data_IF_271429155429
#
_entry.id   IF_271429155429
#
_cell.length_a   1.000
_cell.length_b   1.000
_cell.length_c   1.000
_cell.angle_alpha   90.00
_cell.angle_beta   90.00
_cell.angle_gamma   90.00
#
_symmetry.space_group_name_H-M   'P 1'
#
loop_
_entity.id
_entity.type
_entity.pdbx_description
1 polymer ?
#
# COMPACT_ATOMS: atom_id res chain seq x y z
N UNK A 1 15.90 -8.57 -0.61
CA UNK A 1 14.35 -8.48 -0.46
C UNK A 1 13.92 -8.43 0.72
N UNK A 2 12.61 -7.59 0.95
CA UNK A 2 12.51 -6.99 2.38
C UNK A 2 12.38 -7.56 3.84
N UNK A 3 11.57 -9.25 3.45
CA UNK A 3 11.77 -10.62 3.92
C UNK A 3 13.04 -10.83 4.86
N UNK A 4 13.58 -10.18 3.91
CA UNK A 4 15.25 -10.99 4.85
C UNK A 4 15.98 -9.83 6.06
N UNK A 5 15.28 -8.07 6.00
CA UNK A 5 15.32 -7.74 6.93
C UNK A 5 14.71 -7.80 8.18
N UNK A 6 15.10 -7.29 9.39
CA UNK A 6 14.69 -7.23 10.69
C UNK A 6 13.17 -6.04 10.56
N UNK A 7 11.96 -6.27 11.41
CA UNK A 7 11.58 -5.38 12.03
C UNK A 7 11.75 -3.80 12.04
N UNK A 8 11.13 -2.70 11.96
CA UNK A 8 12.04 -1.54 12.11
C UNK A 8 12.86 -0.99 11.01
N UNK A 9 13.02 -1.86 9.95
CA UNK A 9 13.88 -1.42 8.96
C UNK A 9 13.09 -0.24 8.11
N UNK A 10 14.24 0.24 7.49
CA UNK A 10 13.79 1.63 6.51
C UNK A 10 14.41 1.08 4.90
N UNK A 11 13.57 0.98 4.24
CA UNK A 11 13.67 0.53 2.91
C UNK A 11 13.95 1.89 1.95
N UNK A 12 14.95 2.50 1.19
CA UNK A 12 14.84 3.10 0.48
C UNK A 12 15.17 2.57 -1.01
N UNK A 13 13.89 3.30 -1.94
CA UNK A 13 13.50 2.94 -2.93
C UNK A 13 14.42 3.71 -4.05
N UNK A 14 15.27 3.20 -4.46
CA UNK A 14 15.75 4.27 -5.75
C UNK A 14 15.34 4.75 -7.08
N UNK A 15 15.90 6.22 -7.85
CA UNK A 15 14.66 6.62 -9.02
C UNK A 15 14.20 5.34 -9.93
N UNK A 16 12.78 5.17 -10.36
CA UNK A 16 12.73 4.10 -11.47
C UNK A 16 11.54 3.48 -10.83
N UNK A 17 11.29 2.52 -11.76
CA UNK A 17 10.07 1.30 -11.91
C UNK A 17 10.67 0.07 -11.28
N UNK A 18 10.22 -0.40 -10.02
CA UNK A 18 10.58 -1.17 -8.90
C UNK A 18 8.98 -2.12 -9.53
N UNK A 19 9.55 -3.77 -10.03
CA UNK A 19 8.58 -4.18 -9.92
C UNK A 19 8.49 -5.86 -8.57
N UNK A 20 7.45 -6.05 -8.67
CA UNK A 20 7.66 -7.26 -7.85
C UNK A 20 7.75 -8.81 -8.83
N UNK A 21 7.88 -10.16 -8.20
CA UNK A 21 7.99 -11.39 -9.19
C UNK A 21 6.54 -11.20 -10.08
N UNK A 22 6.56 -12.43 -10.60
CA UNK A 22 5.07 -12.36 -11.65
C UNK A 22 3.83 -12.96 -11.49
N UNK A 23 4.21 -13.80 -9.87
CA UNK A 23 3.14 -14.35 -9.58
C UNK A 23 1.91 -13.36 -9.27
N UNK A 24 0.35 -13.86 -9.58
CA UNK A 24 -0.38 -12.87 -8.95
C UNK A 24 -0.63 -12.30 -7.07
N UNK A 25 0.99 -13.22 -6.04
CA UNK A 25 0.74 -12.67 -4.72
C UNK A 25 1.96 -12.51 -4.61
N UNK A 26 2.71 -12.43 -5.62
CA UNK A 26 4.15 -11.43 -5.33
C UNK A 26 4.06 -10.03 -4.96
N UNK A 27 4.23 -9.74 -3.02
CA UNK A 27 3.65 -8.68 -2.86
C UNK A 27 4.29 -8.39 -1.60
N UNK A 28 4.68 -7.38 -0.95
CA UNK A 28 4.89 -6.78 0.19
C UNK A 28 4.75 -7.13 1.01
N UNK A 29 5.26 -8.30 2.32
CA UNK A 29 4.41 -8.49 3.90
C UNK A 29 5.69 -7.86 4.57
N UNK A 30 5.27 -6.48 4.88
CA UNK A 30 6.35 -5.52 5.91
C UNK A 30 6.26 -6.12 7.20
N UNK A 31 6.95 -6.18 8.58
CA UNK A 31 7.15 -6.42 9.60
C UNK A 31 6.60 -5.17 10.37
N UNK A 32 6.52 -5.30 11.42
CA UNK A 32 5.96 -3.91 12.42
C UNK A 32 7.31 -2.69 12.11
N UNK A 33 6.46 -1.90 12.39
CA UNK A 33 7.28 -0.35 11.90
C UNK A 33 8.17 -0.38 10.63
N UNK A 34 8.25 -1.08 9.96
CA UNK A 34 8.72 -1.49 8.66
C UNK A 34 8.46 -0.04 7.92
N UNK A 35 9.13 0.84 7.19
CA UNK A 35 9.30 2.29 6.50
C UNK A 35 9.96 2.13 5.00
N UNK A 36 8.88 2.57 4.49
CA UNK A 36 9.42 2.32 2.84
C UNK A 36 9.27 3.85 2.02
N UNK A 37 10.44 4.44 1.67
CA UNK A 37 10.40 5.65 1.14
C UNK A 37 10.78 5.69 -0.57
N UNK A 38 9.92 6.24 -1.04
CA UNK A 38 10.09 6.51 -2.67
C UNK A 38 11.23 7.35 -2.36
N UNK A 39 11.76 7.22 -3.55
CA UNK A 39 13.71 8.78 -4.04
C UNK A 39 12.62 9.55 -5.06
N UNK A 40 12.39 10.38 -5.15
CA UNK A 40 11.99 11.42 -6.60
C UNK A 40 11.50 10.65 -7.69
N UNK A 41 10.04 10.25 -8.59
CA UNK A 41 10.36 8.68 -9.70
C UNK A 41 10.21 8.04 -9.65
N UNK A 42 10.46 7.50 -7.76
CA UNK A 42 9.79 6.06 -7.76
C UNK A 42 8.50 5.59 -7.91
N UNK A 43 8.52 4.35 -8.52
CA UNK A 43 7.30 4.08 -9.02
C UNK A 43 7.60 1.90 -8.50
N UNK A 44 6.20 1.84 -7.78
CA UNK A 44 6.04 0.06 -7.38
C UNK A 44 4.98 0.28 -8.60
N UNK A 45 5.33 -0.82 -9.24
CA UNK A 45 4.27 -1.04 -10.89
C UNK A 45 3.87 -2.79 -10.59
N UNK A 46 2.88 -2.91 -10.42
CA UNK A 46 2.55 -4.34 -10.23
C UNK A 46 2.03 -4.59 -11.61
N UNK A 47 2.65 -4.44 -12.61
CA UNK A 47 2.32 -4.57 -14.02
C UNK A 47 0.70 -5.56 -14.48
N UNK A 48 -0.21 -5.38 -13.54
CA UNK A 48 -1.56 -5.63 -13.85
C UNK A 48 -1.29 -7.30 -13.58
N UNK A 49 -0.40 -7.80 -13.18
CA UNK A 49 0.29 -9.19 -12.87
C UNK A 49 -0.10 -9.38 -11.15
N UNK A 50 0.69 -8.61 -10.36
CA UNK A 50 0.36 -8.58 -8.83
C UNK A 50 -0.70 -7.86 -8.43
N UNK A 51 -1.75 -8.85 -7.12
CA UNK A 51 -2.60 -7.97 -6.98
C UNK A 51 -2.63 -6.78 -6.45
N UNK A 52 -1.66 -7.28 -5.04
CA UNK A 52 -1.84 -6.12 -4.20
C UNK A 52 -0.44 -6.13 -3.91
N UNK A 53 0.27 -4.72 -3.19
CA UNK A 53 1.69 -4.22 -3.47
C UNK A 53 1.78 -4.50 -2.02
N UNK A 54 0.75 -4.04 -0.77
CA UNK A 54 1.05 -4.40 0.55
C UNK A 54 0.56 -4.85 1.43
N UNK A 55 0.53 -5.76 1.96
CA UNK A 55 -0.30 -6.71 2.68
C UNK A 55 0.04 -7.22 3.91
N UNK A 56 -0.50 -7.85 5.11
CA UNK A 56 -0.64 -8.35 6.19
C UNK A 56 -1.19 -6.79 7.38
N UNK A 57 -1.05 -8.12 8.38
CA UNK A 57 -2.03 -7.70 9.80
C UNK A 57 -1.39 -6.96 10.50
N UNK A 58 -0.34 -6.58 10.26
CA UNK A 58 1.26 -5.45 11.16
C UNK A 58 0.86 -4.34 11.40
N UNK A 59 0.53 -3.73 12.46
CA UNK A 59 0.57 -2.65 12.51
C UNK A 59 1.30 -1.63 12.43
N UNK A 60 1.71 -0.57 12.38
CA UNK A 60 2.60 0.87 12.39
C UNK A 60 3.82 0.63 11.19
N UNK A 61 3.33 0.67 10.05
CA UNK A 61 4.52 0.47 8.50
C UNK A 61 4.18 2.14 7.78
N UNK A 62 5.49 2.27 7.55
CA UNK A 62 5.09 3.47 6.42
C UNK A 62 5.46 3.52 5.64
N UNK A 63 4.78 4.68 4.42
CA UNK A 63 4.92 4.22 3.08
C UNK A 63 4.85 6.05 2.11
N UNK A 64 6.23 6.48 2.40
CA UNK A 64 6.32 7.81 1.74
C UNK A 64 6.89 7.98 0.40
N UNK A 65 6.40 9.04 -0.09
CA UNK A 65 7.17 9.58 -1.42
C UNK A 65 7.02 8.58 -2.57
N UNK A 66 5.68 7.66 -2.64
CA UNK A 66 5.82 6.55 -3.60
C UNK A 66 4.91 6.68 -4.53
N UNK A 67 5.11 6.20 -5.59
CA UNK A 67 3.76 5.99 -6.73
C UNK A 67 3.73 4.47 -6.63
N UNK A 68 2.40 4.04 -6.33
CA UNK A 68 2.15 2.52 -6.65
C UNK A 68 1.09 2.58 -7.55
N UNK A 69 1.29 1.43 -8.55
CA UNK A 69 -0.26 1.57 -9.81
C UNK A 69 0.47 0.25 -10.32
N UNK A 70 -0.73 0.46 -11.16
CA UNK A 70 -1.28 -0.76 -12.11
C UNK A 70 -1.44 -2.49 -10.96
N UNK A 71 -1.73 -2.00 -10.04
CA UNK A 71 -2.02 -3.66 -9.09
C UNK A 71 -3.76 -3.85 -9.59
N UNK A 72 -3.18 -5.68 -9.93
CA UNK A 72 -4.52 -6.16 -10.27
C UNK A 72 -5.02 -6.35 -11.98
N UNK A 73 -6.00 -7.01 -11.89
CA UNK A 73 -6.53 -7.08 -13.28
C UNK A 73 -7.92 -6.27 -13.26
N UNK A 74 -8.05 -5.49 -14.34
CA UNK A 74 -9.49 -4.62 -14.60
C UNK A 74 -10.56 -5.60 -14.21
N UNK A 75 -11.53 -4.95 -13.49
CA UNK A 75 -12.83 -5.75 -13.00
C UNK A 75 -12.31 -6.80 -11.81
N UNK A 76 -10.89 -7.12 -11.22
CA UNK A 76 -10.72 -7.81 -10.03
C UNK A 76 -10.75 -7.21 -8.97
N UNK A 77 -10.28 -7.94 -8.04
CA UNK A 77 -9.80 -7.37 -6.48
C UNK A 77 -10.57 -7.15 -5.55
N UNK A 78 -12.04 -7.39 -6.16
CA UNK A 78 -13.02 -7.94 -4.96
C UNK A 78 -13.45 -6.83 -3.79
N UNK A 79 -13.37 -5.62 -3.99
CA UNK A 79 -13.26 -4.57 -3.06
C UNK A 79 -12.05 -4.70 -2.26
N UNK A 80 -11.18 -5.11 -2.61
CA UNK A 80 -9.77 -5.08 -1.67
C UNK A 80 -9.24 -4.02 -2.01
N UNK A 81 -8.37 -3.84 -0.85
CA UNK A 81 -6.93 -3.00 -1.07
C UNK A 81 -5.59 -3.05 -2.17
N UNK A 82 -5.39 -2.44 -2.51
CA UNK A 82 -3.99 -2.51 -3.14
C UNK A 82 -3.05 -2.19 -2.03
N UNK A 83 -3.33 -1.47 -0.97
CA UNK A 83 -2.44 -1.25 -0.03
C UNK A 83 -2.55 -1.05 1.36
N UNK A 84 -1.91 -1.79 2.11
CA UNK A 84 -2.61 -2.33 3.29
C UNK A 84 -4.06 -3.06 3.38
N UNK A 85 -3.94 -4.02 2.57
CA UNK A 85 -4.85 -4.77 2.25
C UNK A 85 -5.95 -5.50 3.55
N UNK A 86 -5.22 -6.14 4.54
CA UNK A 86 -5.62 -6.22 5.50
C UNK A 86 -6.22 -5.41 6.71
N UNK A 87 -6.31 -4.14 6.26
CA UNK A 87 -6.86 -2.65 7.44
C UNK A 87 -5.89 -3.40 8.56
N UNK A 88 -4.61 -2.82 8.77
CA UNK A 88 -3.63 -3.23 9.79
C UNK A 88 -4.09 -1.84 10.41
N UNK A 89 -3.93 -1.26 11.54
CA UNK A 89 -3.65 -0.22 12.56
C UNK A 89 -2.45 0.52 12.41
N UNK A 90 -2.21 1.75 12.92
CA UNK A 90 -1.66 2.67 12.49
C UNK A 90 -0.06 2.63 11.54
N UNK A 91 -0.81 2.36 10.34
CA UNK A 91 -0.56 2.67 9.17
C UNK A 91 -0.38 3.97 8.45
N UNK A 92 1.20 4.66 8.49
CA UNK A 92 1.32 6.05 7.76
C UNK A 92 1.25 6.05 5.92
N UNK A 93 0.25 6.52 5.27
CA UNK A 93 0.51 6.73 3.66
C UNK A 93 0.50 8.46 3.65
N UNK A 94 2.11 8.50 3.40
CA UNK A 94 2.02 10.46 3.48
C UNK A 94 2.73 10.18 1.90
N UNK A 95 2.45 11.42 1.45
CA UNK A 95 2.84 12.17 0.16
C UNK A 95 3.29 11.18 -1.22
N UNK A 96 2.31 10.09 -1.03
CA UNK A 96 2.51 9.20 -1.52
C UNK A 96 0.90 9.45 -3.29
N UNK A 97 1.49 8.45 -4.01
CA UNK A 97 0.35 8.65 -4.73
C UNK A 97 0.02 6.82 -5.35
N UNK A 98 -1.12 6.52 -5.34
CA UNK A 98 -1.63 5.11 -5.45
C UNK A 98 -2.87 5.24 -6.20
N UNK A 99 -2.74 5.09 -7.73
CA UNK A 99 -3.29 5.08 -9.08
C UNK A 99 -3.29 3.98 -9.54
N UNK A 100 -4.62 3.96 -10.68
CA UNK A 100 -4.68 3.35 -11.58
C UNK A 100 -4.93 2.05 -11.12
N UNK A 101 -5.01 1.12 -9.95
CA UNK A 101 -5.16 -0.03 -9.22
C UNK A 101 -6.47 -0.39 -9.93
N UNK A 102 -7.20 -1.88 -9.70
CA UNK A 102 -8.20 -2.09 -9.96
C UNK A 102 -9.16 -2.46 -9.01
N UNK A 103 -8.57 -2.86 -7.99
CA UNK A 103 -9.27 -2.79 -6.69
C UNK A 103 -9.37 -1.21 -6.05
N UNK A 104 -9.50 -1.20 -4.53
CA UNK A 104 -9.06 -0.01 -3.60
C UNK A 104 -7.98 0.45 -3.87
N UNK A 105 -7.88 1.61 -3.58
CA UNK A 105 -6.76 2.48 -3.32
C UNK A 105 -5.42 1.59 -2.20
N UNK A 106 -6.25 1.99 -1.06
CA UNK A 106 -6.06 1.84 -0.03
C UNK A 106 -7.05 1.60 1.36
N UNK A 107 -6.78 -0.06 1.66
CA UNK A 107 -7.72 -0.56 3.24
C UNK A 107 -6.79 0.27 4.44
N UNK A 108 -8.48 0.78 5.97
CA UNK A 108 -7.88 1.42 6.38
C UNK A 108 -8.14 0.80 7.88
N UNK A 109 -7.28 0.54 8.44
CA UNK A 109 -7.65 0.52 9.79
C UNK A 109 -8.08 1.45 10.88
N UNK A 110 -7.59 1.12 12.18
CA UNK A 110 -8.00 2.31 13.36
C UNK A 110 -6.67 3.12 13.52
N UNK A 111 -6.17 4.26 13.62
CA UNK A 111 -5.07 4.98 14.12
C UNK A 111 -4.50 5.35 12.50
N UNK A 112 -5.02 5.07 11.22
CA UNK A 112 -4.54 4.94 10.00
C UNK A 112 -4.51 6.45 9.46
N UNK A 113 -3.33 6.93 8.72
CA UNK A 113 -2.87 8.08 8.22
C UNK A 113 -3.16 8.15 7.08
N UNK A 114 -3.92 8.65 5.78
CA UNK A 114 -3.60 9.18 4.72
C UNK A 114 -3.52 10.69 4.54
N UNK A 115 -1.64 11.06 4.31
CA UNK A 115 -1.47 12.56 4.05
C UNK A 115 -0.90 12.93 2.95
N UNK A 116 -1.23 14.16 2.79
CA UNK A 116 -0.50 14.87 1.16
C UNK A 116 -0.48 13.43 0.15
N UNK A 117 -1.67 12.86 -0.08
CA UNK A 117 -1.33 11.30 -0.68
C UNK A 117 -2.77 11.86 -1.74
N UNK A 118 -2.12 11.01 -3.11
CA UNK A 118 -2.99 11.42 -4.19
C UNK A 118 -4.00 9.98 -4.35
N UNK A 119 -5.04 9.54 -4.50
CA UNK A 119 -5.75 8.18 -4.43
C UNK A 119 -6.47 8.58 -6.10
N UNK A 120 -5.81 8.25 -7.01
CA UNK A 120 -6.63 8.30 -8.00
C UNK A 120 -6.60 7.30 -9.19
N UNK A 121 -8.00 6.95 -9.75
CA UNK A 121 -8.02 6.23 -10.80
C UNK A 121 -8.09 5.13 -10.32
N UNK A 122 -8.28 4.73 -9.12
CA UNK A 122 -8.64 3.19 -8.93
C UNK A 122 -9.87 2.84 -9.28
N UNK A 123 -9.87 1.48 -9.77
CA UNK A 123 -11.50 0.32 -10.23
C UNK A 123 -12.54 0.97 -9.41
N UNK A 124 -12.07 0.99 -8.29
CA UNK A 124 -13.00 0.69 -7.13
C UNK A 124 -13.62 2.25 -6.22
N UNK A 125 -12.50 2.39 -5.35
CA UNK A 125 -12.55 3.32 -4.17
C UNK A 125 -10.90 3.75 -4.09
N UNK A 126 -10.87 5.02 -4.23
CA UNK A 126 -9.90 5.65 -3.34
C UNK A 126 -9.41 4.94 -1.92
N UNK A 127 -10.57 4.99 -1.17
CA UNK A 127 -10.21 3.87 -0.07
C UNK A 127 -11.34 3.47 0.68
N UNK A 128 -11.31 2.30 1.78
CA UNK A 128 -12.28 1.83 2.31
C UNK A 128 -11.79 1.81 3.86
N UNK A 129 -12.60 1.59 5.11
CA UNK A 129 -11.78 1.49 6.11
C UNK A 129 -12.89 0.26 7.10
N UNK A 130 -11.79 -0.62 7.32
CA UNK A 130 -12.62 -2.09 8.16
C UNK A 130 -11.74 -2.31 9.28
N UNK A 131 -12.34 -2.74 10.51
CA UNK A 131 -12.16 -2.93 11.66
C UNK A 131 -13.22 -3.68 12.56
N UNK A 132 -13.04 -5.27 13.51
CA UNK A 132 -13.87 -5.59 13.38
C UNK A 132 -14.78 -5.31 14.39
N UNK A 133 -13.64 -4.44 15.76
CA UNK A 133 -14.35 -3.69 16.68
C UNK A 133 -14.84 -2.13 16.18
N UNK A 134 -14.76 -1.57 15.09
CA UNK A 134 -15.44 -0.13 14.32
C UNK A 134 -13.79 0.46 14.04
N UNK A 135 -13.54 1.20 13.51
CA UNK A 135 -12.39 2.11 12.67
C UNK A 135 -12.18 3.22 13.47
N UNK A 136 -11.14 3.57 14.53
CA UNK A 136 -10.98 4.58 15.18
C UNK A 136 -10.15 5.51 14.64
N UNK A 137 -9.84 6.72 15.12
CA UNK A 137 -8.69 7.58 14.96
C UNK A 137 -8.19 7.75 13.56
N UNK A 138 -9.09 7.57 12.85
CA UNK A 138 -8.36 7.91 11.23
C UNK A 138 -8.20 9.62 10.78
N UNK A 139 -7.35 9.19 10.14
CA UNK A 139 -6.96 11.05 9.64
C UNK A 139 -6.66 11.17 7.98
N UNK A 140 -7.25 12.02 7.61
CA UNK A 140 -7.46 11.80 5.66
C UNK A 140 -6.73 13.35 5.94
N UNK A 141 -6.15 13.34 5.37
CA UNK A 141 -5.87 15.16 5.27
C UNK A 141 -4.23 15.54 4.10
#
# INVERSE_FOLDING_TARGET
MTEAEPPHTTFWLAPGVHRLGAQKYDQVVPKKGNTYIGAPGAVLDGQRSNRYAFTGDTGSVTIRHLTIQNFGVRGGNNNEGVVNHDSASGWRIERSTVRKNAGAGVMLGSRNQVRDSCLSGNGQYGFNAYHANGVTDLTLA
#
